data_IF_561626985822
#
_entry.id   IF_561626985822
#
_cell.length_a   1.000
_cell.length_b   1.000
_cell.length_c   1.000
_cell.angle_alpha   90.00
_cell.angle_beta   90.00
_cell.angle_gamma   90.00
#
_symmetry.space_group_name_H-M   'P 1'
#
loop_
_entity.id
_entity.type
_entity.pdbx_description
1 polymer ?
#
# COMPACT_ATOMS: atom_id res chain seq x y z
N UNK A 1 -15.22 18.27 -12.08
CA UNK A 1 -15.43 17.39 -10.68
C UNK A 1 -14.19 16.33 -9.92
N UNK A 2 -13.48 16.96 -9.43
CA UNK A 2 -12.12 15.75 -8.47
C UNK A 2 -13.19 14.93 -7.51
N UNK A 3 -13.70 13.68 -7.51
CA UNK A 3 -13.86 13.20 -6.12
C UNK A 3 -13.13 13.60 -5.03
N UNK A 4 -13.32 13.72 -3.88
CA UNK A 4 -12.90 14.19 -2.24
C UNK A 4 -11.92 13.02 -2.22
N UNK A 5 -12.11 11.73 -2.82
CA UNK A 5 -11.26 10.43 -2.44
C UNK A 5 -12.03 9.08 -2.30
N UNK A 6 -11.34 8.05 -1.72
CA UNK A 6 -11.83 6.63 -1.98
C UNK A 6 -11.65 6.36 -0.25
N UNK A 7 -12.60 5.89 -0.01
CA UNK A 7 -12.25 5.61 1.89
C UNK A 7 -12.02 4.23 1.51
N UNK A 8 -10.74 3.60 2.18
CA UNK A 8 -10.06 2.35 2.35
C UNK A 8 -10.28 1.54 3.66
N UNK A 9 -10.91 0.38 3.57
CA UNK A 9 -10.77 -0.24 4.92
C UNK A 9 -9.26 -0.63 5.62
N UNK A 10 -9.32 -0.92 6.61
CA UNK A 10 -8.55 -2.04 7.65
C UNK A 10 -7.95 -3.26 6.77
N UNK A 11 -9.16 -3.89 6.71
CA UNK A 11 -9.17 -5.02 5.90
C UNK A 11 -8.46 -4.94 4.35
N UNK A 12 -9.02 -3.68 3.99
CA UNK A 12 -8.39 -3.83 2.56
C UNK A 12 -7.18 -3.56 2.44
N UNK A 13 -6.09 -2.82 3.31
CA UNK A 13 -5.40 -1.64 3.59
C UNK A 13 -4.35 -3.21 4.29
N UNK A 14 -4.84 -4.28 4.92
CA UNK A 14 -4.01 -4.96 5.07
C UNK A 14 -3.64 -6.34 4.31
N UNK A 15 -4.69 -6.26 2.65
CA UNK A 15 -4.95 -6.99 2.20
C UNK A 15 -3.68 -7.03 1.21
N UNK A 16 -2.90 -5.82 1.29
CA UNK A 16 -1.69 -5.08 0.16
C UNK A 16 -0.58 -6.25 0.56
N UNK A 17 -0.30 -6.70 -0.52
CA UNK A 17 1.55 -7.72 -0.32
C UNK A 17 2.61 -6.48 -0.20
N UNK A 18 2.39 -5.44 0.62
CA UNK A 18 3.49 -4.87 1.16
C UNK A 18 5.20 -5.22 2.03
N UNK A 19 5.80 -5.30 1.22
CA UNK A 19 7.26 -5.48 2.10
C UNK A 19 7.93 -4.63 2.50
N UNK A 20 8.03 -4.50 3.78
CA UNK A 20 8.83 -3.10 4.47
C UNK A 20 10.39 -3.73 4.07
N UNK A 21 11.02 -2.74 4.35
CA UNK A 21 12.35 -2.47 4.17
C UNK A 21 13.37 -1.39 5.34
N UNK A 22 14.28 -1.89 5.08
CA UNK A 22 15.45 -0.40 5.61
C UNK A 22 14.82 0.99 5.35
N UNK A 23 15.27 1.94 5.85
CA UNK A 23 15.49 3.27 5.30
C UNK A 23 16.00 3.74 4.19
N UNK A 24 15.95 4.53 3.29
CA UNK A 24 16.58 4.27 2.53
C UNK A 24 16.72 6.08 1.50
N UNK A 25 16.68 6.86 2.92
CA UNK A 25 16.27 8.25 2.17
C UNK A 25 14.48 7.97 2.13
N UNK A 26 13.65 8.24 0.90
CA UNK A 26 12.40 8.73 1.17
C UNK A 26 11.63 7.57 0.79
N UNK A 27 12.53 6.13 0.97
CA UNK A 27 11.18 5.10 0.74
C UNK A 27 12.14 3.87 1.66
N UNK A 28 11.34 3.42 1.86
CA UNK A 28 10.99 1.83 2.88
C UNK A 28 10.44 0.49 2.64
N UNK A 29 9.59 0.69 1.53
CA UNK A 29 8.68 -0.53 1.25
C UNK A 29 9.13 -1.19 -0.60
N UNK A 30 8.02 -2.40 -0.92
CA UNK A 30 7.68 -2.45 -1.82
C UNK A 30 6.41 -3.24 -1.96
N UNK A 31 5.59 -2.57 -3.09
CA UNK A 31 4.28 -3.39 -3.32
C UNK A 31 4.81 -4.31 -4.63
N UNK A 32 4.35 -5.48 -4.29
CA UNK A 32 3.80 -6.87 -5.39
C UNK A 32 2.48 -7.67 -5.74
N UNK A 33 2.70 -7.74 -6.61
CA UNK A 33 1.19 -8.10 -7.04
C UNK A 33 0.93 -9.33 -6.21
N UNK A 34 -0.74 -9.38 -6.31
CA UNK A 34 -1.23 -11.10 -5.38
C UNK A 34 -0.97 -11.95 -6.26
N UNK A 35 -0.52 -13.17 -5.84
CA UNK A 35 -0.55 -14.20 -6.56
C UNK A 35 -1.98 -14.96 -6.73
N UNK A 36 -2.66 -14.98 -7.31
CA UNK A 36 -3.44 -15.28 -7.76
C UNK A 36 -4.28 -16.89 -7.31
#
# INVERSE_FOLDING_TARGET
>A
LYPKGVKVSDAEMAAINIARHEFHGDWNYTIAPNSS
#
